data_IF_911354194135
#
_entry.id   IF_911354194135
#
_cell.length_a   1.000
_cell.length_b   1.000
_cell.length_c   1.000
_cell.angle_alpha   90.00
_cell.angle_beta   90.00
_cell.angle_gamma   90.00
#
_symmetry.space_group_name_H-M   'P 1'
#
loop_
_entity.id
_entity.type
_entity.pdbx_description
1 polymer ?
#
# COMPACT_ATOMS: atom_id res chain seq x y z
N UNK A 1 15.38 7.60 -37.18
CA UNK A 1 13.91 7.77 -36.59
C UNK A 1 14.20 7.78 -34.93
N UNK A 2 14.32 8.52 -34.13
CA UNK A 2 13.95 8.30 -32.79
C UNK A 2 12.96 7.58 -32.05
N UNK A 3 13.16 5.87 -31.82
CA UNK A 3 12.69 5.36 -30.60
C UNK A 3 12.07 5.91 -29.23
N UNK A 4 11.10 6.53 -29.10
CA UNK A 4 10.20 7.10 -27.75
C UNK A 4 9.66 5.87 -27.67
N UNK A 5 10.45 5.19 -26.51
CA UNK A 5 9.76 4.55 -25.20
C UNK A 5 9.43 5.30 -24.60
N UNK A 6 7.85 4.77 -24.50
CA UNK A 6 6.60 5.14 -23.57
C UNK A 6 7.20 5.15 -22.04
N UNK A 7 7.71 5.97 -21.49
CA UNK A 7 8.17 5.91 -20.07
C UNK A 7 6.73 5.01 -19.46
N UNK A 8 7.10 4.04 -18.92
CA UNK A 8 6.38 3.14 -17.55
C UNK A 8 5.28 4.07 -16.79
N UNK A 9 5.76 5.20 -16.29
CA UNK A 9 5.31 6.34 -15.34
C UNK A 9 4.18 6.80 -16.34
N UNK A 10 3.94 7.31 -17.86
CA UNK A 10 2.97 7.60 -18.84
C UNK A 10 1.78 6.77 -18.42
N UNK A 11 2.37 5.41 -18.64
CA UNK A 11 1.00 4.59 -18.58
C UNK A 11 0.26 4.54 -16.91
N UNK A 12 0.73 4.46 -16.37
CA UNK A 12 0.63 4.51 -14.69
C UNK A 12 -0.85 6.00 -14.66
N UNK A 13 0.56 7.37 -15.40
CA UNK A 13 -0.30 8.50 -14.83
C UNK A 13 -1.96 8.40 -15.69
N UNK A 14 -1.90 7.70 -17.23
CA UNK A 14 -2.96 7.68 -18.02
C UNK A 14 -3.94 6.67 -17.20
N UNK A 15 -4.23 5.63 -16.40
CA UNK A 15 -4.74 5.18 -15.88
C UNK A 15 -5.13 6.02 -14.89
N UNK A 16 -4.13 6.33 -13.95
CA UNK A 16 -5.31 7.47 -12.30
C UNK A 16 -5.88 8.46 -13.25
N UNK A 17 -5.45 9.10 -14.53
CA UNK A 17 -6.25 10.26 -14.81
C UNK A 17 -7.29 9.41 -15.31
N UNK A 18 -7.51 8.41 -15.92
CA UNK A 18 -8.94 7.81 -16.80
C UNK A 18 -10.04 7.96 -15.52
N UNK A 19 -9.21 7.08 -14.41
CA UNK A 19 -9.90 6.33 -13.42
C UNK A 19 -10.52 7.60 -12.71
N UNK A 20 -9.37 8.49 -12.15
CA UNK A 20 -9.98 9.23 -10.68
C UNK A 20 -10.09 10.55 -11.34
N UNK A 21 -10.06 11.18 -12.84
CA UNK A 21 -10.20 12.51 -12.90
C UNK A 21 -11.54 12.04 -13.85
N UNK A 22 -11.63 11.46 -14.96
CA UNK A 22 -12.46 11.13 -15.81
C UNK A 22 -13.55 10.21 -15.82
N UNK A 23 -13.17 9.54 -14.69
CA UNK A 23 -14.21 8.32 -13.88
C UNK A 23 -15.06 7.42 -14.85
N UNK A 24 -13.98 6.93 -15.62
CA UNK A 24 -13.90 6.32 -16.80
C UNK A 24 -13.84 4.39 -15.90
N UNK A 25 -14.59 3.71 -16.20
CA UNK A 25 -15.04 2.20 -16.03
C UNK A 25 -13.85 1.28 -16.08
N UNK A 26 -13.28 0.44 -15.75
CA UNK A 26 -12.36 -0.50 -15.72
C UNK A 26 -12.03 -0.50 -16.77
N UNK A 27 -13.57 -1.41 -17.28
CA UNK A 27 -13.41 -2.45 -18.49
C UNK A 27 -13.22 -1.17 -19.84
N UNK A 28 -13.47 0.03 -19.57
CA UNK A 28 -13.02 0.90 -20.77
C UNK A 28 -12.19 1.06 -20.76
N UNK A 29 -10.83 1.48 -19.81
CA UNK A 29 -9.73 1.60 -19.51
C UNK A 29 -8.64 0.31 -20.31
N UNK A 30 -9.14 -0.57 -20.21
CA UNK A 30 -8.34 -1.90 -20.69
C UNK A 30 -8.92 -1.67 -22.02
N UNK A 31 -9.91 -1.28 -22.44
CA UNK A 31 -10.35 -1.69 -24.08
C UNK A 31 -8.88 -0.31 -24.36
N UNK A 32 -8.79 0.77 -23.84
CA UNK A 32 -7.79 2.19 -24.20
C UNK A 32 -6.55 1.36 -24.41
N UNK A 33 -5.76 0.67 -23.26
CA UNK A 33 -5.02 0.12 -23.20
C UNK A 33 -4.70 -1.02 -24.16
N UNK A 34 -5.57 -2.16 -24.33
CA UNK A 34 -5.54 -2.85 -25.58
C UNK A 34 -5.06 -2.17 -27.28
N UNK A 35 -5.92 -1.39 -27.03
CA UNK A 35 -5.51 -0.20 -28.74
C UNK A 35 -4.54 0.23 -28.55
N UNK A 36 -4.05 0.58 -27.32
CA UNK A 36 -2.36 1.30 -27.39
C UNK A 36 -1.50 0.23 -27.21
N UNK A 37 -1.80 -1.00 -26.87
CA UNK A 37 -0.52 -1.80 -27.13
C UNK A 37 -0.90 -2.21 -28.66
N UNK A 38 -1.80 -2.37 -29.21
CA UNK A 38 -1.91 -2.84 -30.63
C UNK A 38 -1.53 -2.03 -31.82
N UNK A 39 -1.76 -0.34 -31.37
CA UNK A 39 -1.13 0.40 -31.87
C UNK A 39 0.23 0.57 -32.14
N UNK A 40 0.89 0.19 -30.83
CA UNK A 40 2.78 0.29 -30.71
C UNK A 40 3.27 -1.30 -31.28
N UNK A 41 2.55 -2.33 -31.03
CA UNK A 41 3.34 -3.69 -31.74
C UNK A 41 2.77 -3.29 -33.50
N UNK A 42 1.75 -2.73 -34.40
CA UNK A 42 1.74 -2.53 -35.56
C UNK A 42 2.32 -1.80 -35.73
N UNK A 43 3.31 -0.60 -35.06
CA UNK A 43 4.19 0.12 -35.45
C UNK A 43 5.75 -0.31 -35.28
N UNK A 44 6.00 -1.96 -35.08
CA UNK A 44 6.92 -2.28 -34.51
C UNK A 44 7.77 -2.30 -33.37
N UNK A 45 7.07 -2.02 -32.41
CA UNK A 45 7.37 -1.92 -31.26
C UNK A 45 7.17 -2.53 -30.38
N UNK A 46 7.73 -2.92 -29.17
CA UNK A 46 7.56 -4.09 -28.18
C UNK A 46 6.19 -3.34 -27.37
N UNK A 47 5.83 -4.66 -26.39
CA UNK A 47 4.53 -4.91 -25.93
C UNK A 47 4.97 -3.47 -24.54
N UNK A 48 4.04 -2.34 -24.14
CA UNK A 48 4.63 -1.56 -23.28
C UNK A 48 4.24 -1.97 -21.66
N UNK A 49 2.94 -2.73 -21.93
CA UNK A 49 3.04 -3.49 -20.65
C UNK A 49 4.19 -4.29 -19.93
N UNK A 50 5.32 -4.86 -20.93
CA UNK A 50 6.14 -5.82 -20.91
C UNK A 50 7.82 -4.99 -20.26
N UNK A 51 8.30 -5.33 -19.11
CA UNK A 51 9.73 -4.71 -18.71
C UNK A 51 10.83 -5.62 -19.61
N UNK A 52 11.95 -5.18 -20.18
CA UNK A 52 13.15 -5.37 -21.01
C UNK A 52 12.73 -7.16 -21.15
N UNK A 53 12.67 -7.80 -19.81
CA UNK A 53 12.92 -9.24 -19.68
C UNK A 53 11.50 -9.91 -20.16
N UNK A 54 10.77 -9.38 -20.90
CA UNK A 54 8.95 -9.29 -21.23
C UNK A 54 8.54 -10.21 -19.93
N UNK A 55 8.60 -9.76 -18.75
CA UNK A 55 7.65 -9.09 -17.85
C UNK A 55 6.52 -8.68 -17.72
N UNK A 56 5.62 -9.00 -17.34
CA UNK A 56 4.60 -7.76 -17.09
C UNK A 56 4.35 -7.10 -15.72
N UNK A 57 4.66 -5.73 -15.88
CA UNK A 57 5.14 -4.81 -15.04
C UNK A 57 4.22 -4.73 -13.92
N UNK A 58 4.71 -5.41 -12.31
CA UNK A 58 3.68 -5.55 -11.52
C UNK A 58 3.06 -4.26 -11.05
N UNK A 59 3.46 -2.62 -11.20
CA UNK A 59 2.82 -1.84 -10.93
C UNK A 59 1.02 -1.18 -11.88
N UNK A 60 1.28 -1.38 -12.86
CA UNK A 60 0.16 -2.19 -13.97
C UNK A 60 -0.80 -2.84 -13.57
N UNK A 61 -0.62 -3.81 -12.99
CA UNK A 61 -1.55 -4.81 -12.39
C UNK A 61 -1.92 -4.33 -11.05
N UNK A 62 -1.17 -3.76 -10.12
CA UNK A 62 -1.82 -3.00 -9.40
C UNK A 62 -2.49 -2.03 -9.78
N UNK A 63 -2.48 -1.21 -10.35
CA UNK A 63 -3.16 0.03 -10.26
C UNK A 63 -4.48 -0.60 -11.18
N UNK A 64 -4.54 -1.55 -12.04
CA UNK A 64 -5.39 -1.75 -12.63
C UNK A 64 -6.85 -2.52 -11.56
N UNK A 65 -5.63 -3.52 -11.16
CA UNK A 65 -6.71 -4.43 -9.32
C UNK A 65 -7.30 -2.89 -8.66
N UNK A 66 -6.58 -1.78 -8.38
CA UNK A 66 -7.13 -0.63 -7.76
C UNK A 66 -8.39 0.02 -8.30
N UNK A 67 -8.44 0.43 -9.33
CA UNK A 67 -9.69 0.80 -10.70
C UNK A 67 -10.62 -0.08 -10.21
N UNK A 68 -10.19 -1.70 -10.65
CA UNK A 68 -11.37 -3.10 -10.60
C UNK A 68 -12.06 -2.33 -9.13
N UNK A 69 -11.24 -2.38 -8.15
CA UNK A 69 -11.87 -2.73 -6.63
C UNK A 69 -12.82 -1.25 -6.38
N UNK A 70 -12.70 -0.22 -7.15
CA UNK A 70 -13.17 1.56 -7.53
C UNK A 70 -14.68 0.89 -7.86
N UNK A 71 -15.04 0.62 -8.89
CA UNK A 71 -15.41 0.03 -9.87
C UNK A 71 -17.31 -0.63 -9.36
N UNK A 72 -16.51 -1.10 -8.47
CA UNK A 72 -17.39 -2.68 -7.64
C UNK A 72 -17.68 -2.88 -6.45
N UNK A 73 -17.42 -1.87 -5.81
CA UNK A 73 -17.63 -1.89 -3.83
C UNK A 73 -18.59 -1.22 -3.74
N UNK A 74 -19.94 -1.63 -3.33
CA UNK A 74 -20.92 -1.61 -1.90
C UNK A 74 -20.01 -1.04 -0.86
N UNK A 75 -19.65 0.33 -0.69
CA UNK A 75 -18.65 0.27 0.05
C UNK A 75 -19.33 0.05 1.96
N UNK A 76 -18.73 -1.29 2.43
CA UNK A 76 -18.57 -0.91 3.88
C UNK A 76 -17.24 -0.07 3.38
N UNK A 77 -17.39 0.98 4.17
CA UNK A 77 -16.39 2.30 4.28
C UNK A 77 -15.24 1.46 5.33
N UNK A 78 -14.52 0.80 5.55
CA UNK A 78 -13.69 0.82 6.18
C UNK A 78 -12.76 1.91 6.70
N UNK A 79 -13.19 2.57 7.25
CA UNK A 79 -12.68 4.17 7.95
C UNK A 79 -11.74 3.98 8.21
N UNK A 80 -10.41 4.60 7.98
CA UNK A 80 -9.09 4.53 8.78
C UNK A 80 -9.20 5.20 9.95
N UNK A 81 -8.79 4.71 11.04
CA UNK A 81 -8.47 5.26 12.62
C UNK A 81 -7.94 6.60 12.07
N UNK A 82 -8.83 7.51 12.21
CA UNK A 82 -8.46 8.64 12.30
C UNK A 82 -7.63 9.43 13.66
N UNK A 83 -7.34 10.71 14.07
CA UNK A 83 -6.46 10.94 15.19
C UNK A 83 -7.24 10.96 16.26
N UNK A 84 -8.16 11.44 16.30
CA UNK A 84 -9.25 11.42 17.07
C UNK A 84 -9.87 9.98 18.07
N UNK A 85 -9.88 9.40 17.29
CA UNK A 85 -10.47 7.74 17.62
C UNK A 85 -9.09 7.13 17.97
N UNK A 86 -7.65 7.26 17.68
CA UNK A 86 -6.36 7.02 18.83
C UNK A 86 -6.43 7.61 19.78
N UNK A 87 -6.75 9.26 19.45
CA UNK A 87 -6.75 9.43 20.82
C UNK A 87 -7.90 9.38 22.35
N UNK A 88 -8.85 8.74 21.68
CA UNK A 88 -10.19 7.85 22.12
C UNK A 88 -9.30 6.66 22.87
N UNK A 89 -9.00 6.26 21.87
CA UNK A 89 -8.46 4.62 22.30
C UNK A 89 -7.36 4.45 23.50
N UNK A 90 -6.58 5.74 23.21
CA UNK A 90 -5.41 6.25 24.13
C UNK A 90 -5.95 6.67 25.55
N UNK A 91 -6.71 7.32 25.46
CA UNK A 91 -7.83 8.09 26.91
C UNK A 91 -7.90 6.87 27.46
N UNK A 92 -8.71 5.52 27.03
CA UNK A 92 -9.51 4.46 28.00
C UNK A 92 -8.59 4.15 28.35
N UNK A 93 -7.64 3.23 27.56
CA UNK A 93 -6.34 2.72 27.74
C UNK A 93 -5.28 2.86 28.73
N UNK A 94 -5.17 4.61 29.27
CA UNK A 94 -5.00 5.17 30.17
C UNK A 94 -6.01 4.91 31.87
N UNK A 95 -7.00 4.61 31.22
CA UNK A 95 -7.67 4.32 32.79
C UNK A 95 -7.75 3.29 33.18
N UNK A 96 -7.31 2.01 32.42
CA UNK A 96 -6.49 0.64 32.91
C UNK A 96 -7.77 -0.19 33.00
N UNK A 97 -7.80 -0.55 31.62
CA UNK A 97 -8.70 -1.50 31.11
C UNK A 97 -8.28 -2.81 31.42
N UNK A 98 -7.33 -3.30 31.07
CA UNK A 98 -6.63 -4.56 31.20
C UNK A 98 -5.86 -5.00 32.42
N UNK A 99 -4.44 -4.82 31.67
CA UNK A 99 -3.09 -4.63 33.02
C UNK A 99 -2.11 -3.44 32.36
N UNK A 100 -1.78 -2.78 33.32
CA UNK A 100 -0.89 -1.52 32.74
C UNK A 100 0.24 -2.22 32.05
N UNK A 101 0.49 -3.18 31.89
CA UNK A 101 1.68 -4.06 31.02
C UNK A 101 0.98 -3.93 29.36
N UNK A 102 -0.29 -4.56 29.57
CA UNK A 102 -0.91 -4.76 28.21
C UNK A 102 -1.73 -3.02 27.51
N UNK A 103 -2.09 -2.27 28.50
CA UNK A 103 -2.43 -1.16 28.27
C UNK A 103 -1.22 -0.37 27.55
N UNK A 104 0.29 -0.31 27.99
CA UNK A 104 1.11 0.47 28.10
C UNK A 104 1.92 -0.09 26.30
N UNK A 105 1.60 -1.65 26.26
CA UNK A 105 1.85 -2.37 24.69
C UNK A 105 1.36 -1.80 23.76
N UNK A 106 -0.72 -1.97 23.96
CA UNK A 106 -1.42 -1.76 23.20
C UNK A 106 -1.07 -0.20 22.46
N UNK A 107 -1.15 0.79 23.85
CA UNK A 107 -0.96 2.30 23.30
C UNK A 107 0.23 1.87 22.30
N UNK A 108 1.20 1.41 22.62
CA UNK A 108 2.80 1.66 22.23
C UNK A 108 2.63 1.26 20.29
N UNK A 109 1.68 0.06 20.52
CA UNK A 109 1.19 -0.48 19.19
C UNK A 109 0.40 0.06 17.99
N UNK A 110 -0.46 0.85 18.87
CA UNK A 110 -1.38 1.78 18.12
C UNK A 110 -1.28 2.52 17.71
N UNK A 111 -0.14 3.71 18.79
CA UNK A 111 1.03 4.91 18.24
C UNK A 111 1.63 4.58 17.23
N UNK A 112 2.55 3.62 17.28
CA UNK A 112 3.00 3.10 16.52
C UNK A 112 2.26 2.66 14.82
N UNK A 113 1.51 1.52 15.00
CA UNK A 113 0.43 1.31 14.03
C UNK A 113 -0.12 2.61 12.94
N UNK A 114 -0.35 3.66 13.56
CA UNK A 114 -0.71 4.87 13.20
C UNK A 114 -0.01 5.70 12.77
N UNK A 115 1.01 6.00 12.96
CA UNK A 115 2.04 6.85 12.63
C UNK A 115 2.92 6.12 11.28
N UNK A 116 3.38 4.92 11.59
CA UNK A 116 4.01 4.21 10.31
C UNK A 116 2.94 3.60 9.36
N UNK A 117 1.81 3.75 9.33
CA UNK A 117 0.73 3.07 9.01
C UNK A 117 0.79 1.57 8.64
N UNK A 118 1.41 0.88 9.58
CA UNK A 118 1.54 -0.89 9.62
C UNK A 118 0.14 -1.46 9.60
N UNK A 119 0.09 -2.29 8.56
CA UNK A 119 -0.58 -3.63 9.03
C UNK A 119 -0.90 -4.06 10.18
N UNK A 120 -1.93 -4.72 11.01
CA UNK A 120 -1.91 -5.37 11.95
C UNK A 120 -1.00 -6.60 12.31
N UNK A 121 -1.08 -7.28 10.77
CA UNK A 121 0.29 -8.93 10.46
C UNK A 121 1.44 -8.36 10.52
N UNK A 122 2.16 -6.60 10.00
CA UNK A 122 2.95 -7.11 10.82
C UNK A 122 3.43 -6.45 11.91
N UNK A 123 2.79 -5.84 12.75
CA UNK A 123 3.18 -5.84 14.59
C UNK A 123 2.52 -6.96 15.33
N UNK A 124 1.80 -8.03 14.72
CA UNK A 124 1.06 -9.38 15.62
C UNK A 124 1.77 -10.59 14.19
N UNK A 125 2.95 -11.23 14.43
CA UNK A 125 2.90 -11.65 13.48
C UNK A 125 2.16 -13.05 13.70
N UNK A 126 1.45 -13.77 13.26
CA UNK A 126 0.71 -15.54 13.40
C UNK A 126 2.26 -16.52 14.06
N UNK A 127 3.12 -16.25 13.50
CA UNK A 127 4.25 -17.20 14.07
C UNK A 127 5.55 -16.51 14.66
N UNK A 128 6.07 -16.46 15.18
CA UNK A 128 7.09 -15.69 16.18
C UNK A 128 8.46 -16.13 16.17
N UNK A 129 9.20 -15.78 15.12
CA UNK A 129 10.75 -15.58 14.58
C UNK A 129 11.43 -15.09 15.12
N UNK A 130 12.56 -15.09 15.98
CA UNK A 130 13.35 -14.47 16.75
C UNK A 130 14.73 -13.46 15.52
N UNK A 131 14.63 -14.08 14.67
CA UNK A 131 15.83 -13.89 13.46
C UNK A 131 14.79 -12.48 12.72
N UNK A 132 13.42 -12.53 12.65
CA UNK A 132 12.67 -11.59 12.31
C UNK A 132 11.78 -10.76 12.67
N UNK A 133 11.49 -11.08 13.71
CA UNK A 133 11.16 -10.23 14.35
C UNK A 133 11.60 -9.27 16.07
N UNK A 134 11.23 -8.39 16.10
CA UNK A 134 12.49 -7.78 17.09
C UNK A 134 12.14 -8.37 18.82
N UNK A 135 13.42 -8.93 19.47
CA UNK A 135 12.97 -9.16 20.86
C UNK A 135 13.39 -8.25 21.74
N UNK A 136 13.70 -8.79 23.14
CA UNK A 136 14.01 -7.57 24.33
C UNK A 136 15.64 -7.09 23.72
N UNK A 137 16.01 -8.43 23.47
CA UNK A 137 17.78 -8.39 23.12
C UNK A 137 18.41 -7.20 22.11
N UNK A 138 17.14 -6.91 21.24
CA UNK A 138 17.84 -6.24 20.06
C UNK A 138 17.05 -4.62 20.66
N UNK A 139 16.71 -4.54 22.00
CA UNK A 139 16.88 -3.09 22.19
C UNK A 139 17.53 -2.59 22.85
N UNK A 140 18.37 -1.85 22.46
CA UNK A 140 19.70 -0.94 23.11
C UNK A 140 19.16 0.42 23.50
N UNK A 141 18.84 0.48 24.42
CA UNK A 141 18.30 2.19 25.17
C UNK A 141 19.91 3.23 25.41
N UNK A 142 19.82 3.93 24.70
CA UNK A 142 20.84 5.20 24.78
C UNK A 142 20.30 6.45 25.36
N UNK A 143 20.85 6.97 25.93
CA UNK A 143 20.39 8.48 26.83
C UNK A 143 19.83 8.90 26.02
N UNK A 144 19.90 9.18 24.93
CA UNK A 144 19.10 9.72 23.87
C UNK A 144 17.71 8.99 22.71
N UNK A 145 18.25 8.01 22.54
CA UNK A 145 17.03 7.10 21.53
C UNK A 145 17.22 5.87 22.04
N UNK A 146 16.10 5.24 21.78
CA UNK A 146 15.64 3.76 21.42
C UNK A 146 16.16 3.34 19.75
N UNK A 147 17.72 2.50 19.74
CA UNK A 147 18.26 1.48 18.54
C UNK A 147 17.52 0.28 18.62
N UNK A 148 17.07 -0.30 17.26
CA UNK A 148 16.21 -1.74 17.29
C UNK A 148 17.52 -2.11 16.11
N UNK A 149 17.82 -3.15 16.68
CA UNK A 149 18.68 -3.85 15.78
C UNK A 149 18.62 -4.97 15.03
#
# INVERSE_FOLDING_TARGET
MHSYRLPHNAILRFIAFCHGIRNIRYSTIRSYLAAICLYRLRAGFSDPFLDMRSYKLPQIEMILKGARRLDFLPTIQCKPITIDILNKLIGVLRCGIFNPYLDTLMQAALTTAFWSFFRSGELFPDKFSPRLHVTKADIQCDINCIIIH
#
